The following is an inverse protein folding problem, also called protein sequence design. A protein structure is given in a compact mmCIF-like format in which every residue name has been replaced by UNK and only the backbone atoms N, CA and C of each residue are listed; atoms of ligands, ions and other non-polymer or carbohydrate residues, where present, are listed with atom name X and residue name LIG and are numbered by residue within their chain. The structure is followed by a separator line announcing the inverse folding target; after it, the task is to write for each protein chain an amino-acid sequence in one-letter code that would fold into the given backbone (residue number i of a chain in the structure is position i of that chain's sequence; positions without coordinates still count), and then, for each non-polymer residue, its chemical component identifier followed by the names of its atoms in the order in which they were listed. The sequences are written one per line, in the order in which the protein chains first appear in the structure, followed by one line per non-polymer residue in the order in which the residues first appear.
data_IF_025071309971
#
_entry.id   IF_025071309971
#
_cell.length_a   1.000
_cell.length_b   1.000
_cell.length_c   1.000
_cell.angle_alpha   90.00
_cell.angle_beta   90.00
_cell.angle_gamma   90.00
#
_symmetry.space_group_name_H-M   'P 1'
#
loop_
_entity.id
_entity.type
_entity.pdbx_description
1 polymer ?
#
# COMPACT_ATOMS: atom_id res chain seq x y z
N UNK A 1 -5.19 -23.81 19.75
CA UNK A 1 -4.69 -24.10 18.60
C UNK A 1 -6.17 -23.79 17.89
N UNK A 2 -5.84 -22.70 17.27
CA UNK A 2 -6.87 -22.33 16.47
C UNK A 2 -6.88 -22.89 15.29
N UNK A 3 -8.02 -23.52 15.04
CA UNK A 3 -8.46 -24.72 13.35
C UNK A 3 -9.07 -23.72 11.79
N UNK A 4 -8.77 -22.52 12.59
CA UNK A 4 -8.96 -21.51 11.13
C UNK A 4 -7.95 -20.03 10.28
N UNK A 5 -7.18 -20.53 10.13
CA UNK A 5 -6.49 -20.26 9.07
C UNK A 5 -7.66 -19.54 7.87
N UNK A 6 -8.34 -18.54 8.53
CA UNK A 6 -9.18 -17.28 7.37
C UNK A 6 -8.17 -17.42 6.38
N UNK A 7 -8.56 -17.68 4.82
CA UNK A 7 -8.06 -17.31 3.36
C UNK A 7 -9.04 -15.88 3.59
N UNK A 8 -7.80 -15.01 3.62
CA UNK A 8 -7.92 -13.41 2.13
C UNK A 8 -9.16 -13.71 0.80
N UNK A 9 -10.01 -14.07 0.49
CA UNK A 9 -10.28 -13.96 -0.68
C UNK A 9 -10.38 -12.39 -0.88
N UNK A 10 -9.82 -12.14 -2.26
CA UNK A 10 -10.14 -10.65 -2.66
C UNK A 10 -11.14 -10.85 -2.86
N UNK A 11 -11.73 -9.13 -3.53
CA UNK A 11 -13.03 -8.98 -3.44
C UNK A 11 -13.47 -9.25 -5.27
N UNK A 12 -13.25 -10.20 -5.87
CA UNK A 12 -13.44 -10.77 -7.24
C UNK A 12 -15.47 -11.42 -7.43
N UNK A 13 -15.97 -11.69 -5.75
CA UNK A 13 -17.30 -12.31 -5.96
C UNK A 13 -18.00 -11.19 -6.19
N UNK A 14 -18.91 -11.09 -7.16
CA UNK A 14 -19.73 -9.84 -6.93
C UNK A 14 -21.34 -9.78 -5.33
N UNK A 15 -21.54 -11.51 -5.76
CA UNK A 15 -22.65 -11.74 -4.31
C UNK A 15 -22.36 -11.25 -2.70
N UNK A 16 -21.40 -11.71 -2.81
CA UNK A 16 -21.26 -11.16 -0.89
C UNK A 16 -20.95 -9.40 -0.75
N UNK A 17 -20.86 -8.76 -1.64
CA UNK A 17 -20.51 -7.34 -2.20
C UNK A 17 -22.13 -6.72 -2.17
N UNK A 18 -22.85 -7.30 -2.89
CA UNK A 18 -24.03 -6.93 -3.25
C UNK A 18 -24.84 -6.63 -1.49
N UNK A 19 -24.70 -7.62 -0.56
CA UNK A 19 -25.11 -7.56 0.48
C UNK A 19 -24.82 -5.63 1.36
N UNK A 20 -26.30 -5.62 2.26
CA UNK A 20 -26.05 -4.12 2.51
C UNK A 20 -25.58 -4.26 3.83
N UNK A 21 -25.28 -5.13 4.78
CA UNK A 21 -24.31 -5.35 5.57
C UNK A 21 -22.63 -4.80 5.07
N UNK A 22 -22.35 -4.91 4.12
CA UNK A 22 -20.75 -4.84 4.06
C UNK A 22 -21.03 -3.11 3.27
N UNK A 23 -22.10 -2.74 2.22
CA UNK A 23 -22.07 -1.26 1.69
C UNK A 23 -22.50 -0.50 2.52
N UNK A 24 -22.92 -0.78 3.67
CA UNK A 24 -23.04 0.08 4.80
C UNK A 24 -21.91 0.46 5.58
N UNK A 25 -21.15 -0.46 5.71
CA UNK A 25 -19.40 0.12 6.30
C UNK A 25 -19.03 1.20 5.45
N UNK A 26 -18.81 0.71 3.86
CA UNK A 26 -17.86 1.42 3.13
C UNK A 26 -18.95 1.52 1.82
N UNK A 27 -18.55 3.30 1.55
CA UNK A 27 -19.78 3.95 0.48
C UNK A 27 -19.44 3.08 -0.96
N UNK A 28 -17.89 3.18 -1.06
CA UNK A 28 -17.51 2.91 -2.14
C UNK A 28 -17.14 1.63 -2.03
N UNK A 29 -17.70 0.31 -1.60
CA UNK A 29 -17.18 -0.87 -1.98
C UNK A 29 -17.65 -1.38 -3.15
N UNK A 30 -16.33 -1.29 -4.39
CA UNK A 30 -16.89 -1.97 -6.23
C UNK A 30 -16.83 -3.61 -5.96
N UNK A 31 -16.99 -4.48 -6.74
CA UNK A 31 -16.51 -5.42 -6.99
C UNK A 31 -15.72 -5.23 -7.82
N UNK A 32 -14.09 -6.09 -7.83
CA UNK A 32 -13.12 -5.99 -9.10
C UNK A 32 -13.66 -6.76 -9.77
N UNK A 33 -13.06 -6.58 -10.88
CA UNK A 33 -13.29 -7.30 -12.56
C UNK A 33 -12.09 -8.39 -12.59
N UNK A 34 -12.75 -9.55 -12.60
CA UNK A 34 -11.11 -10.49 -12.58
C UNK A 34 -10.68 -10.44 -13.94
N UNK A 35 -11.22 -9.99 -15.32
CA UNK A 35 -10.53 -10.00 -16.60
C UNK A 35 -9.30 -8.38 -16.51
N UNK A 36 -9.56 -7.85 -15.43
CA UNK A 36 -8.72 -6.25 -15.77
C UNK A 36 -7.92 -6.45 -14.67
N UNK A 37 -7.47 -7.28 -13.88
CA UNK A 37 -6.83 -7.64 -12.50
C UNK A 37 -5.41 -8.40 -12.97
N UNK A 38 -4.48 -8.69 -13.09
CA UNK A 38 -2.96 -9.44 -12.83
C UNK A 38 -2.08 -9.89 -11.66
N UNK A 39 -2.44 -10.51 -11.08
CA UNK A 39 -1.51 -10.82 -9.94
C UNK A 39 -0.13 -11.43 -10.03
N UNK A 40 0.77 -9.96 -9.92
CA UNK A 40 2.31 -9.85 -10.04
C UNK A 40 3.03 -10.81 -8.43
N UNK A 41 3.04 -11.80 -7.91
CA UNK A 41 3.31 -12.21 -6.93
C UNK A 41 2.58 -12.24 -5.59
N UNK A 42 2.88 -12.29 -4.61
CA UNK A 42 2.37 -12.38 -3.13
C UNK A 42 1.04 -11.56 -3.17
N UNK A 43 0.84 -10.16 -3.83
CA UNK A 43 -0.32 -9.47 -3.25
C UNK A 43 -0.43 -8.33 -4.49
N UNK A 44 0.90 -8.04 -5.27
CA UNK A 44 0.66 -6.97 -6.66
C UNK A 44 -0.73 -6.77 -7.09
N UNK A 45 -1.36 -6.00 -6.98
CA UNK A 45 -2.58 -6.00 -7.86
C UNK A 45 -2.60 -4.70 -8.83
N UNK A 46 -2.69 -5.11 -9.78
CA UNK A 46 -2.64 -3.87 -10.95
C UNK A 46 -3.74 -3.47 -11.53
N UNK A 47 -4.78 -2.61 -11.56
CA UNK A 47 -6.02 -1.80 -12.08
C UNK A 47 -5.26 -1.43 -13.38
N UNK A 48 -6.06 -2.08 -14.53
CA UNK A 48 -5.57 -1.63 -15.74
C UNK A 48 -6.17 -0.74 -16.47
N UNK A 49 -7.55 -0.35 -15.55
CA UNK A 49 -7.99 1.15 -16.01
C UNK A 49 -6.79 2.32 -15.48
N UNK A 50 -5.90 2.08 -14.25
CA UNK A 50 -5.53 2.74 -13.92
C UNK A 50 -3.72 3.12 -15.29
N UNK A 51 -3.71 1.99 -15.55
CA UNK A 51 -2.69 2.08 -16.35
C UNK A 51 -3.39 2.65 -17.68
N UNK A 52 -4.66 2.93 -18.40
CA UNK A 52 -5.20 3.99 -19.33
C UNK A 52 -5.14 5.11 -19.13
N UNK A 53 -5.28 5.69 -17.93
CA UNK A 53 -5.18 6.70 -17.38
C UNK A 53 -3.90 7.57 -17.20
N UNK A 54 -2.65 6.99 -17.91
CA UNK A 54 -1.47 7.13 -17.90
C UNK A 54 -1.54 7.45 -19.20
N UNK A 55 -0.86 8.87 -19.83
CA UNK A 55 -1.33 9.25 -20.65
C UNK A 55 0.16 8.37 -21.81
N UNK A 56 -0.15 7.87 -23.11
CA UNK A 56 1.18 7.14 -23.47
C UNK A 56 1.35 5.62 -22.99
N UNK A 57 0.19 5.20 -22.66
CA UNK A 57 0.14 3.93 -21.66
C UNK A 57 -0.25 2.79 -22.57
N UNK A 58 -1.95 3.51 -23.02
CA UNK A 58 -2.89 2.66 -23.98
C UNK A 58 -3.14 2.74 -25.28
N UNK A 59 -2.94 1.68 -25.86
CA UNK A 59 -3.52 1.45 -27.02
C UNK A 59 -4.75 0.80 -27.24
N UNK A 60 -5.86 0.77 -27.34
CA UNK A 60 -7.39 0.32 -27.11
C UNK A 60 -6.92 -1.50 -27.77
N UNK A 61 -6.01 -1.52 -28.07
CA UNK A 61 -5.42 -3.19 -28.54
C UNK A 61 -4.56 -3.73 -28.26
N UNK A 62 -3.73 -2.93 -27.38
CA UNK A 62 -2.53 -3.44 -26.30
C UNK A 62 -2.00 -4.55 -25.59
N UNK A 63 -1.16 -5.27 -26.14
CA UNK A 63 -0.75 -6.28 -24.84
C UNK A 63 -0.20 -6.32 -23.95
N UNK A 64 -1.05 -6.34 -22.60
CA UNK A 64 -0.67 -5.89 -21.11
C UNK A 64 0.01 -7.05 -20.45
N UNK A 65 0.60 -7.66 -21.33
CA UNK A 65 1.74 -8.63 -21.23
C UNK A 65 3.18 -7.92 -20.46
N UNK A 66 3.59 -8.30 -19.19
CA UNK A 66 5.01 -7.53 -18.95
C UNK A 66 4.86 -6.35 -18.16
N UNK A 67 3.45 -6.22 -17.02
CA UNK A 67 3.47 -5.39 -15.78
C UNK A 67 4.32 -5.67 -14.69
N UNK A 68 4.56 -4.56 -14.23
CA UNK A 68 4.83 -4.97 -13.02
C UNK A 68 5.63 -3.69 -12.08
N UNK A 69 6.23 -3.69 -10.68
CA UNK A 69 6.99 -2.19 -10.26
C UNK A 69 8.15 -2.36 -10.31
N UNK A 70 8.79 -1.33 -10.39
CA UNK A 70 10.00 -0.69 -10.37
C UNK A 70 10.52 -1.15 -8.64
N UNK A 71 9.79 -0.41 -7.67
CA UNK A 71 9.78 -0.91 -6.48
C UNK A 71 8.61 -0.16 -5.78
N UNK A 72 8.80 -1.02 -4.39
CA UNK A 72 7.73 -0.88 -3.56
C UNK A 72 8.37 0.18 -2.22
N UNK A 73 7.85 1.32 -1.71
CA UNK A 73 8.57 2.01 -0.43
C UNK A 73 7.46 1.89 0.29
N UNK A 74 7.21 1.04 1.77
CA UNK A 74 6.44 1.48 2.48
C UNK A 74 6.81 2.11 3.63
N UNK A 75 5.58 3.12 3.87
CA UNK A 75 5.86 4.44 5.11
C UNK A 75 5.24 3.02 5.76
N UNK A 76 5.85 3.49 7.37
CA UNK A 76 5.83 3.48 8.58
C UNK A 76 4.39 4.31 9.69
N UNK A 77 3.57 3.70 9.27
CA UNK A 77 2.03 4.28 9.93
C UNK A 77 2.67 4.44 11.33
N UNK A 78 2.82 3.00 11.99
CA UNK A 78 3.35 2.83 13.43
C UNK A 78 3.85 3.84 13.94
N UNK A 79 5.30 4.03 13.31
CA UNK A 79 5.37 4.90 13.48
C UNK A 79 5.57 6.48 13.95
N UNK A 80 4.58 7.15 12.29
CA UNK A 80 3.97 8.06 12.52
C UNK A 80 3.02 8.63 13.69
N UNK A 81 1.79 7.43 14.08
CA UNK A 81 0.90 7.49 14.66
C UNK A 81 1.67 8.08 16.34
N UNK A 82 3.38 7.19 16.68
CA UNK A 82 3.48 6.96 18.31
C UNK A 82 4.28 8.58 17.90
N UNK A 83 4.56 9.14 16.33
CA UNK A 83 5.32 10.65 16.57
C UNK A 83 4.14 11.76 16.28
N UNK A 84 3.32 11.70 16.36
CA UNK A 84 2.07 12.84 16.15
C UNK A 84 0.69 12.25 16.67
N UNK A 85 1.16 11.73 17.83
CA UNK A 85 -0.25 11.03 18.83
C UNK A 85 -1.21 12.72 19.00
N UNK A 86 -2.50 12.68 18.76
CA UNK A 86 -3.36 13.52 18.67
C UNK A 86 -3.36 14.85 17.85
N UNK A 87 -2.31 14.34 17.05
CA UNK A 87 -2.07 15.51 15.51
C UNK A 87 -2.19 15.24 14.67
N UNK A 88 -3.27 14.99 14.10
CA UNK A 88 -3.88 14.84 12.40
C UNK A 88 -2.79 15.50 11.64
N UNK A 89 -2.50 17.20 11.60
CA UNK A 89 -2.24 17.58 10.77
C UNK A 89 -0.69 17.51 11.16
N UNK A 90 0.05 17.28 11.83
CA UNK A 90 1.23 16.53 12.02
C UNK A 90 1.70 15.48 10.97
N UNK A 91 0.69 14.73 11.72
CA UNK A 91 0.84 13.30 11.01
C UNK A 91 0.51 13.49 9.10
N UNK A 92 -0.26 13.96 9.07
CA UNK A 92 -0.13 13.95 7.20
C UNK A 92 0.68 15.22 6.65
N UNK A 93 1.75 16.31 7.46
CA UNK A 93 2.32 16.91 6.97
C UNK A 93 3.68 16.09 6.98
N UNK A 94 4.08 15.18 7.69
CA UNK A 94 4.77 14.30 8.17
C UNK A 94 5.07 13.12 6.98
N UNK A 95 3.75 12.62 6.56
CA UNK A 95 3.09 12.12 5.44
C UNK A 95 3.56 12.01 4.32
N UNK A 96 3.18 13.44 4.00
CA UNK A 96 3.54 14.01 2.84
C UNK A 96 4.89 14.26 2.57
N UNK A 97 5.58 14.86 3.80
CA UNK A 97 7.00 14.75 3.47
C UNK A 97 7.92 13.83 3.15
N UNK A 98 7.51 12.38 3.74
CA UNK A 98 7.40 10.67 3.03
C UNK A 98 7.31 10.50 2.19
N UNK A 99 5.89 11.07 1.60
CA UNK A 99 5.59 10.44 0.09
C UNK A 99 6.32 11.00 -0.70
N UNK A 100 6.38 12.60 -0.96
CA UNK A 100 7.95 12.86 -1.76
C UNK A 100 9.17 12.24 -1.99
N UNK A 101 9.53 12.32 -0.27
CA UNK A 101 10.70 11.34 -0.61
C UNK A 101 10.59 10.29 -1.35
N UNK A 102 9.74 9.05 -1.17
CA UNK A 102 9.25 8.25 -1.83
C UNK A 102 9.41 8.17 -3.15
N UNK A 103 8.86 9.34 -3.66
CA UNK A 103 8.31 9.91 -5.15
C UNK A 103 10.04 9.85 -6.03
N UNK A 104 10.65 10.65 -5.10
CA UNK A 104 12.33 11.02 -5.45
C UNK A 104 12.75 9.75 -5.53
N UNK A 105 12.91 8.59 -4.97
CA UNK A 105 13.34 7.58 -5.03
C UNK A 105 12.99 6.55 -6.31
N UNK A 106 12.08 6.38 -6.03
CA UNK A 106 11.66 5.73 -6.88
C UNK A 106 11.84 5.60 -8.73
N UNK A 107 11.80 7.33 -8.89
CA UNK A 107 11.77 7.90 -10.07
C UNK A 107 12.72 7.67 -10.38
N UNK A 108 14.48 8.06 -9.36
CA UNK A 108 15.20 7.68 -9.37
C UNK A 108 15.83 6.86 -9.58
N UNK A 109 14.93 5.80 -9.07
CA UNK A 109 15.53 3.77 -9.74
C UNK A 109 15.00 3.40 -10.78
N UNK A 110 14.23 4.30 -11.16
CA UNK A 110 13.20 4.22 -12.83
C UNK A 110 14.14 4.39 -13.72
N UNK A 111 14.65 6.01 -13.50
CA UNK A 111 16.11 6.35 -14.34
C UNK A 111 16.91 5.88 -14.63
N UNK A 112 17.70 4.88 -13.58
CA UNK A 112 19.04 4.85 -13.16
C UNK A 112 18.66 3.17 -13.88
N UNK A 113 17.49 2.17 -14.13
CA UNK A 113 17.34 0.92 -15.08
C UNK A 113 17.04 1.38 -16.19
N UNK A 114 16.28 2.51 -16.62
CA UNK A 114 16.76 3.36 -18.03
C UNK A 114 17.71 3.32 -18.63
N UNK A 115 18.83 3.97 -17.61
CA UNK A 115 19.71 4.25 -18.22
C UNK A 115 21.26 3.05 -18.17
N UNK A 116 20.48 2.20 -17.45
CA UNK A 116 21.99 1.00 -17.41
C UNK A 116 20.85 -0.33 -18.11
N UNK A 117 20.73 -0.04 -19.60
CA UNK A 117 19.65 -0.84 -20.04
C UNK A 117 20.35 -2.49 -20.14
N UNK A 118 22.01 -2.34 -20.79
CA UNK A 118 22.82 -3.22 -20.88
C UNK A 118 22.74 -4.19 -19.68
N UNK A 119 22.32 -3.57 -18.54
CA UNK A 119 22.66 -4.41 -17.51
C UNK A 119 21.43 -5.68 -17.63
N UNK A 120 20.42 -5.23 -18.26
CA UNK A 120 18.98 -5.91 -18.12
C UNK A 120 18.23 -6.49 -19.14
N UNK A 121 19.71 -7.13 -20.33
CA UNK A 121 18.90 -7.54 -20.94
C UNK A 121 18.25 -8.31 -21.45
N UNK A 122 17.72 -9.56 -20.96
CA UNK A 122 16.78 -10.54 -20.88
C UNK A 122 15.46 -9.58 -20.70
N UNK A 123 15.31 -8.52 -19.55
CA UNK A 123 14.40 -8.29 -19.28
C UNK A 123 14.02 -6.88 -20.23
N UNK A 124 14.57 -6.37 -21.03
CA UNK A 124 14.24 -5.37 -21.84
C UNK A 124 13.94 -6.02 -23.29
N UNK A 125 14.43 -7.28 -23.27
CA UNK A 125 13.53 -8.10 -24.49
C UNK A 125 12.31 -8.43 -24.49
N UNK A 126 11.13 -9.15 -23.32
CA UNK A 126 10.25 -8.81 -23.47
C UNK A 126 9.46 -7.79 -22.50
N UNK A 127 10.38 -6.75 -22.16
CA UNK A 127 9.23 -5.61 -21.34
C UNK A 127 9.79 -4.51 -22.35
N UNK A 128 8.72 -3.28 -22.31
CA UNK A 128 8.65 -2.14 -23.12
C UNK A 128 10.13 -1.39 -22.53
N UNK A 129 10.51 -0.85 -23.42
CA UNK A 129 11.92 0.02 -22.85
C UNK A 129 11.47 1.25 -22.11
N UNK A 130 10.04 1.73 -22.61
CA UNK A 130 9.39 3.19 -21.93
C UNK A 130 9.04 3.10 -20.40
N UNK A 131 8.81 1.33 -19.90
CA UNK A 131 8.91 1.08 -18.84
C UNK A 131 6.91 1.76 -18.30
N UNK A 132 6.56 2.12 -19.11
CA UNK A 132 4.95 2.20 -18.98
C UNK A 132 4.32 1.53 -18.31
N UNK A 133 4.14 0.30 -18.52
CA UNK A 133 3.86 -1.10 -17.47
C UNK A 133 4.50 -1.31 -16.64
N UNK A 134 5.35 -0.50 -16.05
CA UNK A 134 6.08 -0.80 -14.75
C UNK A 134 5.09 0.28 -13.48
N UNK A 135 4.86 0.23 -12.28
CA UNK A 135 4.54 1.10 -11.51
C UNK A 135 5.39 1.17 -10.85
N UNK A 136 5.52 2.60 -10.42
CA UNK A 136 6.26 2.84 -8.62
C UNK A 136 5.00 2.76 -7.73
N UNK A 137 4.96 1.84 -6.67
CA UNK A 137 4.41 1.74 -5.75
C UNK A 137 5.23 2.26 -4.46
N UNK A 138 3.85 2.49 -3.36
CA UNK A 138 3.95 3.08 -2.27
C UNK A 138 2.93 2.26 -1.54
N UNK A 139 3.08 1.83 -0.42
CA UNK A 139 2.46 1.08 0.66
C UNK A 139 2.38 1.58 2.06
N UNK A 140 1.61 1.16 2.94
CA UNK A 140 1.17 1.22 3.85
C UNK A 140 1.50 0.28 5.18
N UNK A 141 2.31 0.32 6.34
CA UNK A 141 2.47 -0.34 7.14
C UNK A 141 2.05 -0.09 8.41
N UNK A 142 1.62 -1.04 9.02
CA UNK A 142 1.34 -0.86 10.67
C UNK A 142 -0.02 -0.26 11.00
N UNK A 143 -1.08 -0.52 10.73
CA UNK A 143 -2.40 0.44 9.97
C UNK A 143 -2.60 0.16 11.51
N UNK A 144 -2.88 -0.92 12.29
CA UNK A 144 -3.61 -0.93 13.06
C UNK A 144 -2.85 -0.41 14.46
N UNK A 145 -2.00 -0.82 14.81
CA UNK A 145 -0.74 -0.17 15.92
C UNK A 145 -0.30 1.03 15.39
N UNK A 146 -0.48 1.79 14.47
CA UNK A 146 -0.24 3.20 14.01
C UNK A 146 -1.51 3.76 14.90
N UNK A 147 -2.72 3.23 14.93
CA UNK A 147 -3.73 4.15 15.18
C UNK A 147 -3.98 4.13 16.74
N UNK A 148 -3.61 2.67 17.44
CA UNK A 148 -3.44 2.98 18.90
C UNK A 148 -2.20 3.66 19.12
N UNK A 149 -1.08 3.82 18.81
CA UNK A 149 0.13 4.83 19.03
C UNK A 149 -0.59 6.15 18.92
N UNK A 150 -1.62 6.74 18.01
CA UNK A 150 -2.08 7.89 17.47
C UNK A 150 -2.99 8.13 18.76
N UNK A 151 -3.30 7.37 19.67
CA UNK A 151 -4.20 7.51 20.56
C UNK A 151 -5.76 6.92 20.87
N UNK A 152 -5.84 5.91 19.50
CA UNK A 152 -6.96 5.04 19.33
C UNK A 152 -6.77 3.52 19.75
N UNK A 153 -7.49 3.49 21.02
CA UNK A 153 -7.44 2.32 21.76
C UNK A 153 -7.78 1.10 21.65
N UNK A 154 -8.80 0.91 20.70
CA UNK A 154 -9.20 -0.26 19.79
C UNK A 154 -8.62 -0.50 18.38
N UNK A 155 -7.73 0.95 17.87
CA UNK A 155 -7.33 0.75 16.88
C UNK A 155 -8.91 1.09 15.79
N UNK A 156 -8.19 0.19 14.46
CA UNK A 156 -9.17 -0.14 13.15
C UNK A 156 -10.27 -0.87 13.39
N UNK A 157 -10.83 -1.65 15.35
CA UNK A 157 -12.01 -1.89 15.04
C UNK A 157 -12.90 -1.29 15.77
N UNK A 158 -12.68 0.13 16.39
CA UNK A 158 -12.94 1.54 16.49
C UNK A 158 -13.64 2.29 15.32
N UNK A 159 -15.08 2.76 15.61
CA UNK A 159 -15.43 3.59 14.78
C UNK A 159 -14.50 4.91 14.39
N UNK A 160 -14.14 5.55 15.43
CA UNK A 160 -12.95 6.15 15.52
C UNK A 160 -11.74 6.12 14.34
N UNK A 161 -11.20 4.99 14.70
CA UNK A 161 -10.38 4.23 14.40
C UNK A 161 -10.13 4.06 13.08
N UNK A 162 -11.73 3.69 12.50
CA UNK A 162 -11.82 2.85 10.90
C UNK A 162 -12.16 4.66 10.07
N UNK A 163 -12.77 5.59 10.75
CA UNK A 163 -12.58 6.98 10.17
C UNK A 163 -10.87 7.63 9.58
N UNK A 164 -10.54 7.54 10.98
CA UNK A 164 -8.73 7.84 10.97
C UNK A 164 -7.95 7.01 9.72
N UNK A 165 -8.06 5.72 9.73
CA UNK A 165 -7.49 4.83 8.88
C UNK A 165 -8.06 5.43 7.21
N UNK A 166 -9.51 5.86 7.36
CA UNK A 166 -9.63 6.40 5.75
C UNK A 166 -9.35 7.76 5.47
N UNK A 167 -8.60 8.44 6.47
CA UNK A 167 -8.57 10.18 5.73
C UNK A 167 -6.86 9.57 5.84
N UNK A 168 -6.28 9.13 6.62
CA UNK A 168 -4.79 8.58 5.95
C UNK A 168 -4.92 8.17 4.50
N UNK A 169 -5.62 6.65 4.65
CA UNK A 169 -5.41 5.77 3.13
C UNK A 169 -5.81 7.00 2.42
N UNK A 170 -6.64 7.45 1.97
CA UNK A 170 -7.47 8.80 1.09
C UNK A 170 -6.13 9.75 0.92
N UNK A 171 -5.93 10.39 1.69
CA UNK A 171 -4.71 11.17 1.73
C UNK A 171 -3.74 10.89 1.08
N UNK A 172 -2.89 9.95 0.49
CA UNK A 172 -1.58 8.97 0.40
C UNK A 172 -2.59 8.53 -1.21
N UNK A 173 -3.97 8.24 -1.18
CA UNK A 173 -4.54 8.05 -3.02
C UNK A 173 -4.56 9.46 -3.62
N UNK A 174 -4.89 10.39 -2.89
CA UNK A 174 -4.95 11.71 -3.55
C UNK A 174 -3.44 12.18 -3.85
N UNK A 175 -2.36 12.02 -3.23
CA UNK A 175 -1.26 12.31 -3.35
C UNK A 175 -0.71 11.46 -4.58
N UNK A 176 -0.43 10.17 -4.37
CA UNK A 176 -0.58 9.16 -5.98
C UNK A 176 -1.01 9.48 -7.34
N UNK A 177 -2.32 9.95 -6.83
CA UNK A 177 -2.99 11.02 -8.45
C UNK A 177 -1.99 12.03 -8.70
N UNK A 178 -1.60 12.87 -7.94
CA UNK A 178 -1.16 14.28 -7.96
C UNK A 178 0.50 13.40 -8.67
N UNK A 179 0.98 12.84 -8.20
CA UNK A 179 2.21 12.15 -8.75
C UNK A 179 2.15 11.29 -10.46
N UNK A 180 0.93 11.23 -10.81
CA UNK A 180 0.52 9.73 -11.49
C UNK A 180 0.22 11.27 -12.96
N UNK A 181 -0.07 12.50 -12.19
CA UNK A 181 -0.65 13.53 -12.94
C UNK A 181 0.70 14.41 -13.55
N UNK A 182 1.67 14.60 -12.53
CA UNK A 182 3.16 15.73 -12.53
C UNK A 182 4.19 14.56 -13.42
N UNK A 183 4.23 13.20 -13.41
CA UNK A 183 5.48 12.10 -13.80
C UNK A 183 5.15 11.89 -14.51
N UNK A 184 3.80 11.59 -14.79
CA UNK A 184 3.27 10.61 -16.22
C UNK A 184 4.06 9.33 -16.23
N UNK A 185 4.03 8.90 -15.07
CA UNK A 185 4.02 7.39 -14.83
C UNK A 185 3.12 6.95 -14.29
N UNK A 186 2.92 5.31 -14.54
CA UNK A 186 1.65 4.67 -13.66
C UNK A 186 2.34 4.63 -12.12
N UNK A 187 1.39 5.02 -11.32
CA UNK A 187 1.71 4.60 -9.88
C UNK A 187 0.69 4.16 -8.88
N UNK A 188 0.88 2.86 -7.60
CA UNK A 188 -0.18 1.89 -7.67
C UNK A 188 0.51 2.55 -5.43
N UNK A 189 -1.36 2.35 -5.29
CA UNK A 189 -0.95 1.97 -3.86
C UNK A 189 -1.55 0.68 -2.96
N UNK A 190 -0.40 -0.18 -2.67
CA UNK A 190 -0.51 -1.80 -2.11
C UNK A 190 -0.73 -1.38 -0.28
N UNK A 191 -0.90 -2.96 -0.10
CA UNK A 191 -0.73 -3.31 1.47
C UNK A 191 0.46 -4.45 0.94
N UNK A 192 1.88 -4.37 1.42
CA UNK A 192 2.85 -5.25 0.87
C UNK A 192 2.66 -6.51 2.35
N UNK A 193 3.35 -7.36 1.67
CA UNK A 193 2.86 -8.24 2.61
C UNK A 193 3.73 -8.59 4.25
N UNK A 194 4.95 -7.60 4.29
CA UNK A 194 5.86 -7.07 5.50
C UNK A 194 6.44 -7.92 6.25
N UNK A 195 6.57 -9.62 5.81
CA UNK A 195 6.86 -10.33 6.62
C UNK A 195 8.14 -10.22 6.92
N UNK A 196 9.44 -9.72 6.84
CA UNK A 196 10.19 -9.40 7.33
C UNK A 196 10.50 -7.82 7.50
N UNK A 197 9.86 -7.22 6.86
CA UNK A 197 9.74 -5.14 6.89
C UNK A 197 8.78 -5.41 8.36
N UNK A 198 7.88 -5.94 8.57
CA UNK A 198 7.53 -5.69 10.14
C UNK A 198 8.31 -6.19 11.30
N UNK A 199 8.88 -7.41 11.28
CA UNK A 199 10.20 -7.37 12.67
C UNK A 199 10.98 -6.14 12.42
N UNK A 200 11.49 -5.94 11.06
CA UNK A 200 12.35 -5.09 11.28
C UNK A 200 12.24 -3.63 11.88
N UNK A 201 10.68 -3.29 11.62
CA UNK A 201 9.96 -1.60 12.18
C UNK A 201 9.81 -1.96 13.35
N UNK A 202 9.53 -3.42 14.14
CA UNK A 202 9.60 -3.26 15.12
C UNK A 202 10.88 -3.54 16.23
N UNK A 203 11.94 -3.70 15.73
CA UNK A 203 13.21 -3.67 15.92
C UNK A 203 14.01 -2.47 15.94
N UNK A 204 13.71 -1.92 14.71
CA UNK A 204 13.64 -0.21 15.06
C UNK A 204 13.09 0.60 16.29
N UNK A 205 12.10 0.38 16.29
CA UNK A 205 11.12 0.80 17.61
C UNK A 205 11.76 0.47 18.78
N UNK A 206 12.36 -0.54 18.90
CA UNK A 206 13.06 -0.92 19.98
C UNK A 206 14.15 -0.05 20.44
N UNK A 207 14.88 0.40 19.69
CA UNK A 207 15.90 1.03 19.76
C UNK A 207 16.19 2.33 20.13
N UNK A 208 14.77 3.03 19.89
CA UNK A 208 14.33 4.53 19.72
C UNK A 208 13.50 4.65 21.39
N UNK A 209 13.31 3.59 21.85
CA UNK A 209 12.20 3.65 23.17
C UNK A 209 13.06 3.10 23.75
N UNK A 210 13.44 3.28 24.56
CA UNK A 210 14.51 2.40 25.61
C UNK A 210 14.25 2.59 27.31
N UNK A 211 12.24 3.65 27.54
CA UNK A 211 12.50 3.15 29.20
C UNK A 211 10.98 3.27 28.99
N UNK A 212 10.17 2.20 28.21
CA UNK A 212 8.83 1.59 28.93
C UNK A 212 8.14 0.92 27.78
N UNK A 213 8.81 0.02 27.66
CA UNK A 213 7.49 -1.56 27.29
C UNK A 213 7.89 -2.70 27.68
N UNK A 214 6.46 -3.33 27.45
CA UNK A 214 6.36 -5.04 26.94
C UNK A 214 6.32 -5.78 25.44
N UNK A 215 7.20 -7.09 25.84
CA UNK A 215 7.69 -7.79 24.52
C UNK A 215 6.52 -8.41 23.97
N UNK A 216 5.18 -8.36 24.23
CA UNK A 216 4.03 -8.76 24.10
C UNK A 216 3.76 -8.28 22.55
N UNK A 217 3.68 -6.92 22.60
CA UNK A 217 3.03 -6.52 21.26
C UNK A 217 4.34 -6.14 20.32
N UNK A 218 5.32 -6.89 20.15
CA UNK A 218 6.08 -6.63 18.75
C UNK A 218 6.22 -6.86 17.73
N UNK A 219 4.90 -7.20 17.19
CA UNK A 219 4.44 -6.99 15.78
C UNK A 219 3.73 -5.82 15.30
N UNK A 220 3.85 -5.61 14.24
CA UNK A 220 3.22 -4.74 13.51
C UNK A 220 2.25 -5.11 12.65
N UNK A 221 1.05 -5.06 12.67
CA UNK A 221 0.18 -5.86 11.20
C UNK A 221 0.57 -5.34 10.01
N UNK A 222 0.08 -6.56 9.10
CA UNK A 222 0.61 -6.24 8.31
C UNK A 222 0.01 -5.33 7.12
N UNK A 223 -1.01 -4.92 7.43
CA UNK A 223 -1.77 -4.08 6.73
C UNK A 223 -2.98 -2.88 7.32
N UNK A 224 -3.44 -1.82 7.02
CA UNK A 224 -4.55 -1.16 7.57
C UNK A 224 -6.07 -1.84 7.26
N UNK A 225 -6.32 -3.09 6.60
CA UNK A 225 -7.33 -3.51 6.26
C UNK A 225 -7.50 -4.90 7.04
N UNK A 226 -6.32 -5.53 8.14
CA UNK A 226 -6.36 -6.95 8.31
C UNK A 226 -6.52 -6.52 9.30
N UNK A 227 -7.67 -7.59 10.59
CA UNK A 227 -7.58 -7.67 11.65
C UNK A 227 -6.00 -8.17 12.48
N UNK A 228 -5.51 -8.00 13.36
CA UNK A 228 -4.40 -8.60 14.08
C UNK A 228 -4.52 -9.83 14.03
N UNK A 229 -3.71 -10.85 13.56
CA UNK A 229 -3.49 -12.06 13.51
C UNK A 229 -3.81 -12.52 15.28
N UNK A 230 -4.25 -13.07 15.98
CA UNK A 230 -4.71 -13.38 17.32
C UNK A 230 -5.83 -12.86 17.67
N UNK A 231 -6.88 -12.24 16.96
CA UNK A 231 -8.78 -11.88 17.38
C UNK A 231 -9.55 -12.46 16.33
N UNK A 232 -9.17 -13.93 16.60
CA UNK A 232 -10.15 -15.30 16.19
C UNK A 232 -10.28 -16.28 17.12
#
# INVERSE_FOLDING_TARGET
MDNFGGVYLENYVSKPFMDKRWREKVENLEARNPKLQRSFCCRFQVDLQELTKVPHTGSIFGNVSGVGSIGVITINFNRLGYLHKGDVNGLMDHQDFLLEKARTVLNKKRKFILEQEDLYPTFFYYVDRSLNTYFNTISLGGGHEGLINFGIKDGILSDEGLQLAKIVAGHILEKIREFQEEDGIAWNFEYAPMETAAGYFAKKRMIISYNEFDLSKAYSTLSSAIYPVGFF
#
